data_IF_558640418888
#
_entry.id   IF_558640418888
#
_cell.length_a   1.000
_cell.length_b   1.000
_cell.length_c   1.000
_cell.angle_alpha   90.00
_cell.angle_beta   90.00
_cell.angle_gamma   90.00
#
_symmetry.space_group_name_H-M   'P 1'
#
loop_
_entity.id
_entity.type
_entity.pdbx_description
1 polymer ?
#
# COMPACT_ATOMS: atom_id res chain seq x y z
N UNK A 1 -18.18 5.58 0.05
CA UNK A 1 -17.74 4.56 -0.63
C UNK A 1 -16.64 3.74 0.37
N UNK A 2 -16.75 2.54 0.24
CA UNK A 2 -16.12 1.88 1.68
C UNK A 2 -14.36 2.07 1.03
N UNK A 3 -13.35 2.04 1.53
CA UNK A 3 -11.88 1.96 1.25
C UNK A 3 -11.95 0.37 1.13
N UNK A 4 -11.11 -0.30 0.07
CA UNK A 4 -11.27 -1.45 -0.06
C UNK A 4 -10.12 -2.43 0.83
N UNK A 5 -9.62 -1.25 1.36
CA UNK A 5 -8.40 -2.21 2.13
C UNK A 5 -8.93 -1.81 3.56
N UNK A 6 -9.23 -2.48 4.78
CA UNK A 6 -9.22 -2.31 5.64
C UNK A 6 -8.24 -2.94 7.22
N UNK A 7 -8.81 -2.58 8.31
CA UNK A 7 -7.89 -3.82 9.40
C UNK A 7 -9.15 -3.73 10.34
N UNK A 8 -8.36 -4.73 10.97
CA UNK A 8 -9.73 -5.25 12.47
C UNK A 8 -8.57 -5.67 13.16
N UNK A 9 -9.28 -6.35 14.31
CA UNK A 9 -8.37 -7.28 15.47
C UNK A 9 -7.96 -8.31 14.79
N UNK A 10 -8.24 -9.07 13.59
CA UNK A 10 -7.77 -10.19 13.14
C UNK A 10 -6.70 -9.98 11.92
N UNK A 11 -6.58 -8.92 11.61
CA UNK A 11 -5.61 -8.69 10.43
C UNK A 11 -5.92 -7.36 9.33
N UNK A 12 -5.54 -7.49 8.65
CA UNK A 12 -5.70 -6.67 7.20
C UNK A 12 -6.77 -7.47 6.19
N UNK A 13 -7.96 -6.74 6.54
CA UNK A 13 -9.30 -7.44 5.65
C UNK A 13 -9.11 -7.19 3.66
N UNK A 14 -8.86 -7.63 2.70
CA UNK A 14 -9.00 -6.76 1.35
C UNK A 14 -10.39 -7.09 0.90
N UNK A 15 -11.05 -6.54 -0.16
CA UNK A 15 -11.85 -6.32 -1.02
C UNK A 15 -11.26 -6.41 -2.70
N UNK A 16 -11.00 -7.02 -3.45
CA UNK A 16 -10.62 -7.11 -4.58
C UNK A 16 -11.11 -6.48 -5.42
N UNK A 17 -12.27 -6.81 -5.15
CA UNK A 17 -13.84 -6.55 -6.52
C UNK A 17 -13.91 -4.92 -6.37
N UNK A 18 -13.63 -4.06 -5.24
CA UNK A 18 -13.64 -2.90 -4.93
C UNK A 18 -12.69 -2.12 -5.37
N UNK A 19 -11.55 -2.74 -5.97
CA UNK A 19 -10.29 -2.03 -6.06
C UNK A 19 -10.25 -1.56 -7.74
N UNK A 20 -9.91 -0.24 -8.03
CA UNK A 20 -9.56 -0.12 -9.04
C UNK A 20 -8.18 -0.72 -9.83
N UNK A 21 -8.20 -0.86 -11.31
CA UNK A 21 -6.72 -1.25 -11.55
C UNK A 21 -5.97 -0.09 -11.63
N UNK A 22 -4.99 -0.19 -11.33
CA UNK A 22 -3.92 0.65 -11.52
C UNK A 22 -3.83 1.74 -10.32
N UNK A 23 -4.39 1.23 -9.16
CA UNK A 23 -4.70 2.22 -8.35
C UNK A 23 -3.90 1.68 -6.64
N UNK A 24 -3.32 2.85 -6.20
CA UNK A 24 -2.66 1.77 -5.23
C UNK A 24 -3.62 2.54 -3.45
N UNK A 25 -3.75 1.55 -2.71
CA UNK A 25 -4.13 1.25 -1.78
C UNK A 25 -3.20 0.67 -0.63
N UNK A 26 -3.64 1.57 1.01
CA UNK A 26 -2.68 1.70 2.09
C UNK A 26 -3.41 0.92 2.95
N UNK A 27 -2.59 0.21 4.00
CA UNK A 27 -3.21 0.44 5.80
C UNK A 27 -1.84 0.43 6.71
N UNK A 28 -2.79 0.54 7.78
CA UNK A 28 -1.28 0.66 8.72
C UNK A 28 -1.41 -0.41 9.56
N UNK A 29 -0.86 -1.52 10.22
CA UNK A 29 -1.46 -2.64 11.35
C UNK A 29 -0.33 -2.83 12.21
N UNK A 30 -0.60 -2.19 12.98
CA UNK A 30 0.52 -2.82 13.94
C UNK A 30 1.64 -1.06 13.83
N UNK A 31 2.77 -2.32 13.99
CA UNK A 31 4.19 -1.21 13.58
C UNK A 31 4.55 -1.19 11.29
N UNK A 32 3.54 -1.50 11.26
CA UNK A 32 3.45 -2.03 9.54
C UNK A 32 2.93 -1.50 8.62
N UNK A 33 3.32 -1.20 7.49
CA UNK A 33 2.13 -0.68 6.58
C UNK A 33 2.37 -2.08 5.32
N UNK A 34 1.05 -1.86 4.62
CA UNK A 34 0.94 -2.36 3.62
C UNK A 34 0.48 -1.71 2.59
N UNK A 35 1.07 -2.05 1.47
CA UNK A 35 0.58 -1.21 0.21
C UNK A 35 0.21 -2.20 -0.81
N UNK A 36 -0.79 -1.91 -1.06
CA UNK A 36 -1.67 -2.57 -2.34
C UNK A 36 -2.08 -2.08 -3.71
N UNK A 37 -1.99 -3.10 -4.61
CA UNK A 37 -1.76 -2.20 -5.76
C UNK A 37 -2.55 -3.34 -6.76
N UNK A 38 -3.39 -2.89 -7.49
CA UNK A 38 -3.81 -3.74 -8.43
C UNK A 38 -3.77 -3.23 -10.09
N UNK A 39 -2.84 -4.54 -10.83
CA UNK A 39 -2.01 -3.74 -11.69
C UNK A 39 -3.86 -4.01 -12.92
N UNK A 40 -2.81 -3.72 -14.56
CA UNK A 40 -3.72 -3.41 -15.63
C UNK A 40 -4.30 -4.92 -15.86
N UNK A 41 -3.89 -6.32 -15.55
CA UNK A 41 -4.46 -7.54 -15.84
C UNK A 41 -5.09 -7.64 -14.58
N UNK A 42 -5.34 -6.48 -13.90
CA UNK A 42 -6.47 -7.38 -12.60
C UNK A 42 -6.15 -8.32 -11.33
N UNK A 43 -4.33 -8.15 -11.32
CA UNK A 43 -3.88 -8.78 -10.47
C UNK A 43 -3.80 -7.84 -8.84
N UNK A 44 -3.90 -8.53 -7.96
CA UNK A 44 -3.30 -8.01 -6.79
C UNK A 44 -2.13 -7.90 -6.49
N UNK A 45 -1.25 -6.66 -6.07
CA UNK A 45 0.05 -6.68 -5.57
C UNK A 45 0.17 -6.21 -4.34
N UNK A 46 1.02 -7.12 -3.13
CA UNK A 46 0.55 -6.53 -1.57
C UNK A 46 2.45 -6.46 -1.59
N UNK A 47 2.83 -5.51 -0.94
CA UNK A 47 3.93 -4.92 -0.32
C UNK A 47 3.73 -4.41 0.75
N UNK A 48 4.43 -5.58 2.21
CA UNK A 48 4.72 -5.22 3.52
C UNK A 48 5.71 -4.52 4.04
N UNK A 49 5.97 -3.32 4.41
CA UNK A 49 6.91 -2.18 4.74
C UNK A 49 6.89 -2.65 6.49
N UNK A 50 7.91 -2.83 6.82
CA UNK A 50 8.46 -3.09 8.21
C UNK A 50 9.41 -1.83 8.82
N UNK A 51 9.68 -1.14 7.75
CA UNK A 51 10.54 0.20 8.25
C UNK A 51 9.97 1.41 8.96
N UNK A 52 10.32 1.66 10.24
CA UNK A 52 9.60 2.37 10.67
C UNK A 52 9.79 4.02 10.35
N UNK A 53 10.47 4.50 9.31
CA UNK A 53 10.70 5.31 8.76
C UNK A 53 9.38 5.84 7.43
N UNK A 54 9.27 4.24 6.82
CA UNK A 54 8.58 4.26 5.54
C UNK A 54 7.54 4.52 6.32
N UNK A 55 6.88 3.66 7.41
CA UNK A 55 5.77 3.37 7.74
C UNK A 55 5.11 4.72 8.07
N UNK A 56 5.96 5.37 8.98
CA UNK A 56 5.42 6.68 9.47
C UNK A 56 5.47 7.95 8.09
N UNK A 57 6.32 8.12 7.03
CA UNK A 57 5.95 8.40 5.96
C UNK A 57 4.80 8.57 5.02
N UNK A 58 3.80 7.01 5.53
CA UNK A 58 3.05 6.34 4.60
C UNK A 58 2.07 6.99 5.68
N UNK A 59 1.90 6.97 6.75
CA UNK A 59 0.97 7.10 7.86
C UNK A 59 0.52 9.04 7.89
N UNK A 60 1.40 9.69 7.00
CA UNK A 60 1.56 11.24 6.91
C UNK A 60 0.79 11.47 6.08
N UNK A 61 1.18 10.85 4.84
CA UNK A 61 0.49 11.00 3.63
C UNK A 61 -1.08 11.10 3.65
N UNK A 62 -1.07 12.35 2.65
CA UNK A 62 -2.62 12.61 2.57
C UNK A 62 -3.40 12.37 1.44
N UNK A 63 -2.56 12.33 0.45
CA UNK A 63 -3.20 12.04 -0.81
C UNK A 63 -2.87 11.10 -1.69
N UNK A 64 -3.51 10.56 -2.58
CA UNK A 64 -3.27 9.52 -3.27
C UNK A 64 -1.31 9.52 -4.12
N UNK A 65 -1.43 10.80 -4.94
CA UNK A 65 -0.37 11.59 -5.34
C UNK A 65 0.84 11.33 -4.01
N UNK A 66 0.93 11.59 -3.26
CA UNK A 66 2.21 11.51 -2.49
C UNK A 66 2.48 10.04 -2.07
N UNK A 67 1.26 9.03 -1.66
CA UNK A 67 1.50 7.63 -1.60
C UNK A 67 2.26 6.96 -2.36
N UNK A 68 1.73 7.27 -3.93
CA UNK A 68 2.50 6.60 -5.21
C UNK A 68 3.81 7.25 -5.37
N UNK A 69 3.83 8.05 -5.29
CA UNK A 69 5.72 8.84 -5.59
C UNK A 69 6.45 7.98 -4.34
N UNK A 70 5.59 7.80 -2.79
CA UNK A 70 6.69 7.04 -2.04
C UNK A 70 6.97 5.98 -2.57
N UNK A 71 5.89 4.77 -3.01
CA UNK A 71 5.90 3.57 -3.56
C UNK A 71 6.80 3.49 -4.65
N UNK A 72 6.28 4.48 -5.36
CA UNK A 72 7.91 4.48 -6.51
C UNK A 72 9.17 4.54 -6.02
N UNK A 73 9.30 5.45 -5.08
CA UNK A 73 10.78 5.35 -4.33
C UNK A 73 11.02 4.41 -4.03
N UNK A 74 10.18 3.85 -3.03
CA UNK A 74 10.34 2.45 -2.52
C UNK A 74 10.75 1.11 -3.72
N UNK A 75 9.70 0.82 -4.75
CA UNK A 75 10.38 0.11 -5.47
C UNK A 75 11.28 0.32 -6.20
N UNK A 76 11.87 1.42 -6.66
CA UNK A 76 13.35 1.82 -7.11
C UNK A 76 13.97 1.26 -6.44
N UNK A 77 14.12 1.92 -5.17
CA UNK A 77 15.41 1.78 -3.88
C UNK A 77 15.74 0.32 -4.41
N UNK A 78 14.38 -0.86 -4.26
CA UNK A 78 14.35 -1.77 -4.10
C UNK A 78 15.13 -2.48 -5.33
N UNK A 79 14.67 -1.93 -6.49
CA UNK A 79 15.86 -2.54 -7.38
C UNK A 79 16.99 -2.54 -7.83
N UNK A 80 17.48 -0.98 -7.38
CA UNK A 80 18.61 -0.77 -7.58
C UNK A 80 19.87 -1.05 -6.22
N UNK A 81 18.84 -1.91 -5.54
CA UNK A 81 20.19 -2.59 -4.57
C UNK A 81 20.19 -4.18 -5.00
N UNK A 82 19.79 -4.07 -6.31
CA UNK A 82 20.42 -5.48 -6.48
C UNK A 82 21.08 -5.41 -7.46
#
# INVERSE_FOLDING_TARGET
MEYPVSVDENGVNFKPEKMEKEKLYHCIFKDKAMLVFKDSQDVMNCYEIEEPDLVEQIRKCDDDDDLEKLFEDYVRGKHLKN
#
